data_IF_267793875982
#
_entry.id   IF_267793875982
#
_cell.length_a   1.000
_cell.length_b   1.000
_cell.length_c   1.000
_cell.angle_alpha   90.00
_cell.angle_beta   90.00
_cell.angle_gamma   90.00
#
_symmetry.space_group_name_H-M   'P 1'
#
loop_
_entity.id
_entity.type
_entity.pdbx_description
1 polymer ?
#
# COMPACT_ATOMS: atom_id res chain seq x y z
N UNK A 1 -2.01 16.65 -25.01
CA UNK A 1 -1.05 15.74 -23.88
C UNK A 1 -1.88 14.83 -22.96
N UNK A 2 -1.59 13.39 -22.49
CA UNK A 2 -1.96 12.70 -22.27
C UNK A 2 -2.77 13.08 -20.93
N UNK A 3 -4.13 12.78 -20.11
CA UNK A 3 -4.64 13.06 -19.36
C UNK A 3 -3.73 12.90 -17.74
N UNK A 4 -3.37 13.72 -16.71
CA UNK A 4 -2.85 13.53 -15.89
C UNK A 4 -3.17 12.26 -15.16
N UNK A 5 -2.28 11.41 -15.56
CA UNK A 5 -2.52 10.13 -14.48
C UNK A 5 -2.98 10.22 -13.08
N UNK A 6 -2.42 11.36 -12.27
CA UNK A 6 -2.07 11.44 -11.02
C UNK A 6 -2.69 12.87 -10.85
N UNK A 7 -3.81 13.08 -10.13
CA UNK A 7 -4.33 14.32 -9.39
C UNK A 7 -3.72 14.74 -8.50
N UNK A 8 -3.56 16.19 -8.82
CA UNK A 8 -2.69 17.19 -8.21
C UNK A 8 -4.08 17.30 -6.73
N UNK A 9 -5.32 17.30 -7.20
CA UNK A 9 -6.05 17.82 -5.75
C UNK A 9 -6.63 16.95 -5.01
N UNK A 10 -6.20 15.58 -4.94
CA UNK A 10 -6.33 13.81 -4.69
C UNK A 10 -5.21 13.58 -3.89
N UNK A 11 -5.86 12.67 -3.65
CA UNK A 11 -4.88 12.10 -2.03
C UNK A 11 -4.80 10.50 -2.53
N UNK A 12 -3.21 10.20 -2.60
CA UNK A 12 -3.07 9.19 -2.79
C UNK A 12 -2.47 8.09 -1.70
N UNK A 13 -3.02 6.99 -1.10
CA UNK A 13 -2.75 6.21 -0.06
C UNK A 13 -2.12 5.00 -0.44
N UNK A 14 -0.76 5.54 0.32
CA UNK A 14 0.63 4.57 0.27
C UNK A 14 0.57 3.07 1.77
N UNK A 15 0.28 2.21 1.65
CA UNK A 15 0.69 0.84 2.36
C UNK A 15 1.92 0.52 2.55
N UNK A 16 2.39 0.26 3.30
CA UNK A 16 3.76 -0.56 3.53
C UNK A 16 5.08 0.91 3.24
N UNK A 17 4.25 1.48 3.49
CA UNK A 17 5.36 2.99 3.50
C UNK A 17 6.74 3.44 3.81
N UNK A 18 6.86 2.53 4.98
CA UNK A 18 9.01 2.34 5.03
C UNK A 18 9.37 1.23 4.44
N UNK A 19 8.48 0.38 3.73
CA UNK A 19 9.13 -1.05 3.31
C UNK A 19 10.27 -0.61 2.29
N UNK A 20 10.59 -1.81 1.28
CA UNK A 20 11.93 -1.19 0.35
C UNK A 20 11.27 -0.16 -0.91
N UNK A 21 9.89 -0.94 -0.92
CA UNK A 21 9.17 -0.08 -2.39
C UNK A 21 8.88 1.14 -1.83
N UNK A 22 8.21 1.46 -0.84
CA UNK A 22 7.25 2.44 -0.42
C UNK A 22 7.86 4.02 -0.44
N UNK A 23 9.29 4.08 0.06
CA UNK A 23 9.60 5.53 0.09
C UNK A 23 10.24 6.24 -1.45
N UNK A 24 10.30 4.81 -2.17
CA UNK A 24 10.27 5.03 -3.92
C UNK A 24 9.54 5.36 -4.47
N UNK A 25 8.33 4.84 -4.17
CA UNK A 25 7.04 4.75 -4.37
C UNK A 25 6.24 6.36 -4.27
N UNK A 26 6.27 6.28 -3.38
CA UNK A 26 6.17 7.97 -2.95
C UNK A 26 6.67 9.33 -3.54
N UNK A 27 7.88 9.33 -3.62
CA UNK A 27 8.55 9.95 -4.81
C UNK A 27 8.21 9.86 -6.09
N UNK A 28 7.93 8.65 -6.64
CA UNK A 28 7.69 8.64 -7.77
C UNK A 28 6.08 9.39 -8.00
N UNK A 29 5.19 9.12 -7.07
CA UNK A 29 4.66 9.46 -7.27
C UNK A 29 3.81 11.34 -7.14
N UNK A 30 4.90 11.50 -6.31
CA UNK A 30 5.09 13.11 -6.24
C UNK A 30 5.99 13.87 -7.35
N UNK A 31 6.63 13.54 -7.88
CA UNK A 31 7.19 13.26 -9.69
C UNK A 31 6.36 13.35 -10.24
N UNK A 32 5.36 12.27 -10.22
CA UNK A 32 4.24 12.29 -11.65
C UNK A 32 2.86 13.40 -10.89
N UNK A 33 3.41 14.38 -10.24
CA UNK A 33 2.45 15.83 -9.88
C UNK A 33 1.42 15.01 -8.61
N UNK A 34 1.43 13.85 -7.94
CA UNK A 34 0.54 14.33 -6.79
C UNK A 34 0.44 15.22 -5.67
N UNK A 35 -0.75 16.14 -5.37
CA UNK A 35 -0.84 16.98 -4.35
C UNK A 35 -0.09 16.66 -2.52
N UNK A 36 -1.49 15.34 -2.70
CA UNK A 36 -1.42 14.70 -1.03
C UNK A 36 -0.63 13.37 -1.43
N UNK A 37 -0.10 12.74 -0.41
CA UNK A 37 0.21 11.41 -0.57
C UNK A 37 0.29 11.09 0.79
N UNK A 38 -0.63 10.21 1.26
CA UNK A 38 -1.01 9.54 2.82
C UNK A 38 -0.33 8.44 3.16
N UNK A 39 0.83 8.24 4.27
CA UNK A 39 1.59 6.78 3.75
C UNK A 39 1.79 6.51 5.29
N UNK A 40 0.89 5.42 5.28
CA UNK A 40 0.77 4.39 6.11
C UNK A 40 1.70 3.47 6.45
N UNK A 41 2.22 3.18 7.88
CA UNK A 41 3.11 2.37 8.22
C UNK A 41 2.74 2.41 9.78
N UNK A 42 2.95 1.03 10.45
CA UNK A 42 2.87 0.74 11.78
C UNK A 42 4.28 1.76 12.64
N UNK A 43 4.93 2.12 12.19
CA UNK A 43 6.08 2.74 12.50
C UNK A 43 6.94 3.41 11.37
N UNK A 44 6.32 4.72 10.99
CA UNK A 44 6.78 5.41 10.35
C UNK A 44 7.91 6.33 10.46
N UNK A 45 8.55 6.61 11.52
CA UNK A 45 9.46 7.26 11.64
C UNK A 45 10.11 8.44 10.93
N UNK A 46 11.66 8.79 11.74
CA UNK A 46 12.57 9.76 10.77
C UNK A 46 12.13 9.66 9.22
N UNK A 47 12.88 8.31 8.95
CA UNK A 47 12.78 8.62 7.33
C UNK A 47 11.59 8.65 6.46
N UNK A 48 10.49 8.75 6.99
CA UNK A 48 9.04 9.34 6.25
C UNK A 48 9.37 10.85 7.04
N UNK A 49 9.88 11.30 7.81
CA UNK A 49 10.06 12.97 8.46
C UNK A 49 11.05 13.31 7.38
N UNK A 50 11.63 12.71 7.40
CA UNK A 50 12.99 13.61 6.05
C UNK A 50 12.18 13.36 4.43
N UNK A 51 11.65 12.27 4.19
CA UNK A 51 11.19 12.66 3.05
C UNK A 51 10.04 13.43 2.68
N UNK A 52 8.81 14.10 3.86
CA UNK A 52 7.99 14.69 4.10
C UNK A 52 8.84 16.48 3.62
N UNK A 53 9.67 16.49 4.55
CA UNK A 53 10.58 17.69 4.79
C UNK A 53 10.67 18.37 3.05
N UNK A 54 11.61 17.20 2.04
CA UNK A 54 11.93 16.75 1.23
C UNK A 54 10.73 17.37 -0.05
N UNK A 55 9.71 16.51 -0.19
CA UNK A 55 8.20 16.69 -1.23
C UNK A 55 8.02 18.00 -1.01
N UNK A 56 7.88 18.56 0.30
CA UNK A 56 7.02 19.59 0.65
C UNK A 56 7.76 21.25 -0.38
N UNK A 57 8.99 20.99 -0.72
CA UNK A 57 9.53 22.08 -1.23
C UNK A 57 9.13 21.44 -3.11
N UNK A 58 8.60 20.44 -3.28
CA UNK A 58 8.21 20.09 -4.51
C UNK A 58 7.10 20.36 -5.21
N UNK A 59 6.19 21.26 -4.08
CA UNK A 59 4.60 21.24 -3.96
C UNK A 59 4.07 19.16 -3.24
N UNK A 60 4.40 18.88 -2.99
CA UNK A 60 3.69 17.60 -2.90
C UNK A 60 3.72 17.56 -1.06
N UNK A 61 2.89 17.48 0.08
CA UNK A 61 2.22 17.28 1.34
C UNK A 61 2.25 15.50 1.69
N UNK A 62 3.30 15.05 1.84
CA UNK A 62 3.58 13.42 2.74
C UNK A 62 2.78 13.84 3.77
N UNK A 63 1.39 12.99 4.34
CA UNK A 63 1.40 12.97 5.57
C UNK A 63 1.67 11.58 6.27
N UNK A 64 2.50 11.42 7.14
CA UNK A 64 2.65 9.83 7.70
C UNK A 64 1.76 9.28 8.70
N UNK A 65 0.97 8.64 8.44
CA UNK A 65 0.12 7.59 9.46
C UNK A 65 0.18 6.68 10.37
N UNK A 66 0.84 6.39 11.52
CA UNK A 66 0.63 5.14 12.19
C UNK A 66 0.07 4.30 12.25
N UNK A 67 -0.25 3.27 11.38
CA UNK A 67 -1.55 2.85 11.47
C UNK A 67 -0.94 1.05 11.13
N UNK A 68 -1.39 -0.24 11.54
CA UNK A 68 -1.73 -1.19 10.97
C UNK A 68 -2.86 -1.94 9.58
N UNK A 69 -2.29 -1.77 8.59
CA UNK A 69 -3.37 -1.71 7.47
C UNK A 69 -4.42 -2.75 7.94
N UNK A 70 -3.91 -4.04 8.63
CA UNK A 70 -4.98 -4.97 9.01
C UNK A 70 -6.58 -4.57 10.23
N UNK A 71 -5.98 -3.09 10.85
CA UNK A 71 -7.04 -2.99 11.68
C UNK A 71 -8.10 -2.02 11.11
N UNK A 72 -9.27 -2.50 11.11
CA UNK A 72 -10.09 -2.10 10.08
C UNK A 72 -10.67 -0.40 10.77
N UNK A 73 -10.61 -0.72 12.00
CA UNK A 73 -11.29 0.28 12.97
C UNK A 73 -10.37 2.09 12.38
N UNK A 74 -9.02 1.46 13.04
CA UNK A 74 -7.90 2.27 12.44
C UNK A 74 -8.05 3.29 10.84
N UNK A 75 -7.88 2.15 9.74
CA UNK A 75 -8.30 2.11 8.59
C UNK A 75 -9.42 2.98 8.31
N UNK A 76 -10.52 2.75 8.97
CA UNK A 76 -12.36 3.35 8.70
C UNK A 76 -12.25 4.78 8.95
N UNK A 77 -11.48 5.00 10.26
CA UNK A 77 -11.10 6.11 10.81
C UNK A 77 -10.13 7.05 9.81
N UNK A 78 -9.43 6.50 8.90
CA UNK A 78 -8.49 7.18 8.56
C UNK A 78 -9.35 7.24 6.94
N UNK A 79 -9.83 6.53 6.05
CA UNK A 79 -10.74 6.57 4.83
C UNK A 79 -11.91 8.04 5.66
N UNK A 80 -12.82 8.22 6.61
CA UNK A 80 -13.52 9.20 6.78
C UNK A 80 -13.32 10.15 6.60
N UNK A 81 -11.73 10.69 6.63
CA UNK A 81 -10.91 11.78 6.87
C UNK A 81 -10.71 12.45 4.85
N UNK A 82 -10.79 11.37 3.67
CA UNK A 82 -10.64 11.70 2.80
C UNK A 82 -12.48 12.31 2.15
N UNK A 83 -11.92 13.59 1.58
CA UNK A 83 -13.24 13.92 1.42
C UNK A 83 -13.37 15.10 2.45
N UNK A 84 -13.05 14.92 3.79
CA UNK A 84 -12.98 15.77 4.99
C UNK A 84 -12.22 16.91 5.50
N UNK A 85 -11.11 16.31 5.92
CA UNK A 85 -10.00 17.34 5.81
C UNK A 85 -8.66 16.85 4.75
N UNK A 86 -8.98 15.89 4.63
CA UNK A 86 -8.02 15.44 3.37
C UNK A 86 -8.61 15.82 2.37
N UNK A 87 -7.56 15.64 1.18
CA UNK A 87 -8.41 15.60 -0.30
C UNK A 87 -8.93 14.16 -0.83
N UNK A 88 -9.94 14.26 -1.35
CA UNK A 88 -10.62 13.25 -2.29
C UNK A 88 -9.38 12.19 -2.41
N UNK A 89 -9.58 10.71 -2.31
CA UNK A 89 -8.69 9.45 -2.15
C UNK A 89 -9.01 8.73 -3.80
N UNK A 90 -7.94 8.98 -4.64
CA UNK A 90 -8.13 8.93 -5.87
C UNK A 90 -7.24 7.23 -5.86
N UNK A 91 -6.08 7.52 -5.46
CA UNK A 91 -5.12 6.13 -5.18
C UNK A 91 -4.91 5.01 -4.21
N UNK A 92 -4.83 4.26 -4.66
CA UNK A 92 -4.44 3.18 -3.28
C UNK A 92 -3.72 2.65 -4.08
N UNK A 93 -2.34 2.35 -3.14
CA UNK A 93 -1.24 1.50 -3.45
C UNK A 93 -0.54 0.69 -2.44
N UNK A 94 -0.91 -0.73 -2.54
CA UNK A 94 -0.28 -1.47 -1.40
C UNK A 94 0.71 -2.44 -1.83
N UNK A 95 2.02 -2.14 -1.23
CA UNK A 95 3.51 -2.16 -1.29
C UNK A 95 4.15 -2.74 0.09
N UNK A 96 3.08 -3.73 1.38
CA UNK A 96 3.45 -4.25 2.25
C UNK A 96 4.45 -5.24 2.01
N UNK A 97 4.74 -5.94 2.96
CA UNK A 97 5.68 -6.75 3.21
C UNK A 97 6.28 -6.95 3.99
N UNK A 98 5.92 -8.31 4.79
CA UNK A 98 6.64 -8.99 6.28
C UNK A 98 7.08 -10.45 6.02
N UNK A 99 7.48 -10.77 6.68
CA UNK A 99 8.53 -12.46 6.57
C UNK A 99 9.83 -12.48 5.70
N UNK A 100 9.86 -13.44 5.51
CA UNK A 100 11.44 -13.85 5.02
C UNK A 100 11.17 -15.49 4.67
N UNK A 101 12.30 -15.70 3.58
CA UNK A 101 12.33 -17.62 3.32
C UNK A 101 12.51 -18.56 4.69
N UNK A 102 11.70 -19.26 4.17
CA UNK A 102 11.59 -20.77 5.24
C UNK A 102 11.07 -21.71 4.05
N UNK A 103 11.91 -22.93 4.50
CA UNK A 103 11.57 -24.09 3.43
C UNK A 103 10.19 -24.77 3.96
N UNK A 104 9.83 -25.13 3.11
CA UNK A 104 8.01 -25.66 3.09
C UNK A 104 8.31 -26.66 4.17
N UNK A 105 8.94 -27.49 4.43
CA UNK A 105 9.06 -28.60 5.92
C UNK A 105 8.82 -28.14 6.72
N UNK A 106 9.38 -26.27 6.94
CA UNK A 106 9.26 -26.16 8.39
C UNK A 106 8.94 -24.67 8.66
N UNK A 107 7.83 -24.84 7.82
CA UNK A 107 6.60 -23.74 7.95
C UNK A 107 5.79 -23.75 8.65
N UNK A 108 5.50 -22.78 9.82
CA UNK A 108 4.38 -22.87 10.18
C UNK A 108 3.39 -22.35 10.25
N UNK A 109 2.40 -22.25 11.04
CA UNK A 109 1.23 -20.90 10.99
C UNK A 109 1.23 -19.68 11.01
N UNK A 110 2.43 -19.47 11.99
CA UNK A 110 2.95 -17.98 12.19
C UNK A 110 3.59 -17.64 11.07
N UNK A 111 5.18 -18.26 10.43
CA UNK A 111 4.81 -17.65 9.17
C UNK A 111 4.14 -17.46 8.14
N UNK A 112 3.30 -18.03 7.97
CA UNK A 112 2.02 -17.68 6.89
C UNK A 112 1.29 -16.77 7.48
N UNK A 113 1.31 -16.59 8.72
CA UNK A 113 0.49 -15.03 9.42
C UNK A 113 0.67 -14.15 8.65
N UNK A 114 1.99 -13.97 9.76
CA UNK A 114 3.35 -12.59 9.46
C UNK A 114 3.35 -12.40 7.46
N UNK A 115 2.99 -13.56 6.52
CA UNK A 115 3.69 -13.19 5.43
C UNK A 115 1.96 -12.80 4.44
N UNK A 116 1.24 -13.59 5.16
CA UNK A 116 -0.26 -13.08 4.99
C UNK A 116 -0.96 -11.63 5.11
N UNK A 117 -1.24 -11.61 6.60
CA UNK A 117 -1.67 -10.33 6.71
C UNK A 117 -1.40 -9.26 6.29
N UNK A 118 -0.04 -8.48 5.92
CA UNK A 118 0.09 -7.08 5.73
C UNK A 118 -0.37 -7.42 3.79
N UNK A 119 -0.23 -8.36 3.51
CA UNK A 119 -1.09 -8.59 2.22
C UNK A 119 -2.45 -8.47 2.01
N UNK A 120 -2.75 -10.28 2.61
CA UNK A 120 -4.08 -10.37 2.14
C UNK A 120 -5.14 -9.71 3.03
N UNK A 121 -5.22 -9.49 4.38
CA UNK A 121 -6.25 -9.24 5.69
C UNK A 121 -5.75 -8.02 5.11
N UNK A 122 -4.88 -6.84 4.85
CA UNK A 122 -4.87 -5.43 4.48
C UNK A 122 -5.20 -5.34 3.16
N UNK A 123 -5.25 -5.99 2.10
CA UNK A 123 -5.86 -5.62 0.94
C UNK A 123 -8.09 -6.14 1.09
N UNK A 124 -7.91 -6.97 2.07
CA UNK A 124 -9.17 -7.49 2.68
C UNK A 124 -9.80 -5.56 2.99
N UNK A 125 -9.10 -5.50 3.85
CA UNK A 125 -9.74 -4.02 4.50
C UNK A 125 -9.75 -3.27 3.66
N UNK A 126 -8.81 -2.74 2.80
CA UNK A 126 -8.35 -1.54 2.11
C UNK A 126 -9.70 -1.88 0.95
N UNK A 127 -9.89 -3.05 0.34
CA UNK A 127 -11.34 -3.58 -0.25
C UNK A 127 -12.49 -3.11 -0.04
N UNK A 128 -12.56 -3.52 1.36
CA UNK A 128 -13.90 -3.52 1.70
C UNK A 128 -14.26 -1.68 2.39
N UNK A 129 -13.31 -0.65 2.31
CA UNK A 129 -14.04 0.46 2.66
C UNK A 129 -13.33 1.48 1.41
N UNK A 130 -12.80 0.85 0.09
CA UNK A 130 -12.40 1.74 -1.05
C UNK A 130 -14.08 1.14 -1.90
N UNK A 131 -14.96 0.45 -1.70
CA UNK A 131 -16.27 0.52 -2.27
C UNK A 131 -17.21 1.20 -1.93
N UNK A 132 -16.62 2.72 -0.88
CA UNK A 132 -17.48 3.48 -0.38
C UNK A 132 -16.99 4.65 -1.15
N UNK A 133 -16.04 4.54 -2.09
CA UNK A 133 -15.30 5.71 -1.92
C UNK A 133 -14.73 5.55 -3.50
N UNK A 134 -14.78 7.01 -4.52
CA UNK A 134 -14.68 7.10 -5.97
C UNK A 134 -13.19 6.79 -6.36
N UNK A 135 -12.26 5.67 -6.21
CA UNK A 135 -11.01 4.81 -6.07
C UNK A 135 -11.04 4.85 -7.51
N UNK A 136 -9.73 5.49 -8.55
CA UNK A 136 -9.63 5.24 -9.62
C UNK A 136 -8.74 4.57 -9.73
N UNK A 137 -7.94 4.37 -8.76
CA UNK A 137 -6.60 3.41 -8.84
C UNK A 137 -6.33 2.35 -7.84
N UNK A 138 -6.16 1.39 -7.92
CA UNK A 138 -6.03 0.27 -7.17
C UNK A 138 -4.58 -0.37 -7.74
N UNK A 139 -3.84 -0.11 -6.85
CA UNK A 139 -2.28 -0.91 -7.54
C UNK A 139 -1.81 -1.91 -6.20
N UNK A 140 -1.72 -3.35 -6.84
CA UNK A 140 -1.28 -4.01 -5.83
C UNK A 140 0.03 -4.56 -6.26
N UNK A 141 1.28 -4.62 -5.14
CA UNK A 141 2.71 -4.71 -5.74
C UNK A 141 2.39 -6.46 -5.59
N UNK A 142 2.84 -7.23 -6.87
CA UNK A 142 3.11 -8.73 -6.82
C UNK A 142 4.13 -9.00 -6.70
N UNK A 143 4.25 -9.90 -7.74
CA UNK A 143 5.47 -10.70 -7.49
C UNK A 143 5.27 -11.45 -9.13
N UNK A 144 6.79 -11.81 -9.94
CA UNK A 144 7.08 -13.00 -10.66
C UNK A 144 6.60 -14.72 -9.68
N UNK A 145 7.55 -14.52 -8.89
CA UNK A 145 7.36 -16.07 -8.22
C UNK A 145 5.64 -16.42 -7.47
N UNK A 146 4.45 -15.42 -8.08
CA UNK A 146 3.22 -15.68 -8.46
C UNK A 146 3.11 -16.75 -9.64
N UNK A 147 3.87 -16.87 -10.64
CA UNK A 147 3.67 -16.80 -11.57
C UNK A 147 4.53 -18.59 -11.71
N UNK A 148 6.03 -18.26 -11.16
CA UNK A 148 7.10 -19.20 -11.20
C UNK A 148 7.67 -19.72 -10.11
N UNK A 149 7.08 -19.48 -8.95
CA UNK A 149 7.15 -19.67 -8.02
C UNK A 149 8.59 -19.35 -7.24
N UNK A 150 8.76 -19.29 -5.69
CA UNK A 150 10.07 -19.12 -5.93
C UNK A 150 10.13 -20.24 -4.53
N UNK A 151 11.69 -20.84 -4.34
CA UNK A 151 11.97 -21.73 -3.36
C UNK A 151 12.33 -20.74 -2.26
N UNK A 152 11.88 -21.72 -0.80
CA UNK A 152 12.11 -21.44 0.40
C UNK A 152 10.29 -19.90 0.90
N UNK A 153 9.65 -19.66 -0.50
CA UNK A 153 9.22 -18.59 -0.74
C UNK A 153 7.61 -18.98 -0.58
N UNK A 154 7.03 -20.21 -0.51
CA UNK A 154 6.15 -20.85 -1.03
C UNK A 154 4.79 -19.88 -0.23
N UNK A 155 5.02 -18.99 0.80
CA UNK A 155 3.91 -18.89 1.63
C UNK A 155 3.33 -17.20 0.90
N UNK A 156 5.03 -16.76 0.44
CA UNK A 156 5.31 -15.38 -0.55
C UNK A 156 4.50 -15.68 -2.10
N UNK A 157 4.73 -16.99 -2.65
CA UNK A 157 4.06 -17.05 -4.26
C UNK A 157 2.76 -17.11 -4.04
N UNK A 158 2.04 -17.80 -2.89
CA UNK A 158 0.57 -17.84 -2.89
C UNK A 158 -0.05 -16.38 -2.63
N UNK A 159 0.51 -15.28 -1.89
CA UNK A 159 0.13 -14.63 -1.75
C UNK A 159 -0.15 -13.22 -3.36
N UNK A 160 1.46 -13.90 -3.62
CA UNK A 160 1.54 -12.97 -5.08
C UNK A 160 0.35 -13.68 -6.26
N UNK A 161 0.21 -14.99 -6.25
CA UNK A 161 -0.92 -15.16 -7.27
C UNK A 161 -2.28 -15.24 -6.56
N UNK A 162 -2.59 -14.90 -5.46
CA UNK A 162 -3.75 -14.32 -4.94
C UNK A 162 -4.10 -13.06 -5.20
N UNK A 163 -2.93 -12.00 -5.21
CA UNK A 163 -3.06 -10.46 -5.42
C UNK A 163 -3.48 -10.51 -6.71
N UNK A 164 -2.89 -10.64 -7.80
CA UNK A 164 -2.90 -11.19 -9.47
C UNK A 164 -4.56 -11.68 -9.91
N UNK A 165 -4.80 -12.71 -8.98
CA UNK A 165 -6.41 -13.00 -9.13
C UNK A 165 -7.57 -12.29 -8.58
N UNK A 166 -7.02 -11.50 -7.31
CA UNK A 166 -8.00 -9.92 -7.04
C UNK A 166 -7.90 -8.79 -8.08
N UNK A 167 -6.75 -8.59 -8.51
CA UNK A 167 -7.11 -7.72 -9.18
C UNK A 167 -7.93 -7.97 -10.49
N UNK A 168 -7.86 -8.97 -11.32
CA UNK A 168 -8.87 -9.35 -11.88
C UNK A 168 -9.90 -9.64 -11.37
N UNK A 169 -10.35 -10.22 -10.37
CA UNK A 169 -12.23 -10.04 -10.04
C UNK A 169 -12.29 -8.40 -9.54
N UNK A 170 -11.67 -7.55 -9.03
CA UNK A 170 -11.54 -6.02 -8.85
C UNK A 170 -12.51 -5.48 -10.38
N UNK A 171 -12.12 -5.56 -11.27
CA UNK A 171 -12.30 -4.98 -12.33
C UNK A 171 -13.58 -4.36 -12.62
#
# INVERSE_FOLDING_TARGET
TPPDVIGRDTSHLVIGATGHIGPYLIQQLADMGAGTVVAVSRNPGDRLDELARRLSSTGTTLIAVAADATDHVAMAALFDRFGADLPALEGIYLAAFAGGPVALSGMTDDDVATMFGPKLDALGVLHALSLKTDVRQFVLFSSISGLLGSRWLAHYTATSAFLDTFAYARR
#
